data_IF_042217406849
#
_entry.id   IF_042217406849
#
_cell.length_a   1.000
_cell.length_b   1.000
_cell.length_c   1.000
_cell.angle_alpha   90.00
_cell.angle_beta   90.00
_cell.angle_gamma   90.00
#
_symmetry.space_group_name_H-M   'P 1'
#
loop_
_entity.id
_entity.type
_entity.pdbx_description
1 polymer ?
#
# COMPACT_ATOMS: atom_id res chain seq x y z
N UNK A 1 10.37 -3.33 3.06
CA UNK A 1 11.41 -2.99 2.37
C UNK A 1 10.48 -2.12 0.91
N UNK A 2 12.02 -1.24 0.67
CA UNK A 2 11.34 -0.55 -0.31
C UNK A 2 12.53 -0.22 -1.66
N UNK A 3 12.01 -0.32 -2.68
CA UNK A 3 12.97 -0.29 -3.74
C UNK A 3 12.53 0.85 -4.85
N UNK A 4 13.56 1.77 -4.96
CA UNK A 4 12.88 2.98 -6.24
C UNK A 4 13.94 3.14 -7.59
N UNK A 5 12.95 2.61 -8.82
CA UNK A 5 13.37 2.53 -9.88
C UNK A 5 13.16 3.67 -10.93
N UNK A 6 13.51 4.71 -11.39
CA UNK A 6 12.87 6.19 -12.15
C UNK A 6 12.59 5.31 -13.44
N UNK A 7 13.19 4.28 -13.99
CA UNK A 7 12.96 3.62 -15.38
C UNK A 7 10.92 3.43 -15.28
N UNK A 8 10.97 2.86 -14.66
CA UNK A 8 9.49 2.33 -14.41
C UNK A 8 8.35 3.51 -14.09
N UNK A 9 7.27 3.38 -14.56
CA UNK A 9 6.47 4.38 -15.00
C UNK A 9 5.99 4.42 -13.75
N UNK A 10 5.61 3.52 -12.54
CA UNK A 10 5.59 3.73 -11.09
C UNK A 10 6.85 3.36 -10.55
N UNK A 11 7.63 4.34 -9.93
CA UNK A 11 8.77 3.93 -9.74
C UNK A 11 8.97 3.47 -8.12
N UNK A 12 8.08 3.18 -7.43
CA UNK A 12 8.28 2.76 -6.12
C UNK A 12 7.77 1.23 -6.15
N UNK A 13 8.47 0.32 -5.09
CA UNK A 13 7.81 -0.95 -5.02
C UNK A 13 8.40 -1.01 -3.75
N UNK A 14 7.03 -2.13 -2.87
CA UNK A 14 7.82 -2.71 -1.70
C UNK A 14 7.08 -3.50 -1.71
N UNK A 15 7.63 -3.92 -0.26
CA UNK A 15 7.56 -5.18 0.56
C UNK A 15 7.15 -5.31 2.16
N UNK A 16 6.56 -5.58 2.52
CA UNK A 16 5.91 -5.74 4.30
C UNK A 16 5.50 -6.94 4.50
N UNK A 17 7.41 -7.27 5.17
CA UNK A 17 7.38 -8.95 6.08
C UNK A 17 5.89 -9.15 7.38
N UNK A 18 4.85 -8.19 7.03
CA UNK A 18 3.97 -8.43 8.07
C UNK A 18 2.58 -7.29 7.69
N UNK A 19 1.54 -7.00 8.34
CA UNK A 19 0.71 -6.19 7.63
C UNK A 19 1.10 -4.87 8.37
N UNK A 20 -0.15 -4.09 7.65
CA UNK A 20 -0.04 -2.55 8.00
C UNK A 20 -0.50 -2.55 9.60
N UNK A 21 -1.38 -3.50 9.95
CA UNK A 21 -1.69 -2.92 11.38
C UNK A 21 -0.97 -4.15 12.57
N UNK A 22 -0.64 -3.37 13.65
CA UNK A 22 -0.35 -4.36 14.70
C UNK A 22 -1.84 -5.45 15.36
N UNK A 23 -2.93 -4.30 15.37
CA UNK A 23 -4.10 -5.12 15.70
C UNK A 23 -4.43 -6.03 15.10
N UNK A 24 -5.11 -7.71 16.23
CA UNK A 24 -5.21 -9.11 15.31
C UNK A 24 -6.56 -8.69 14.96
N UNK A 25 -7.56 -8.25 15.10
CA UNK A 25 -8.74 -8.09 14.62
C UNK A 25 -8.59 -7.05 13.16
N UNK A 26 -7.73 -6.94 12.75
CA UNK A 26 -7.73 -5.68 11.57
C UNK A 26 -7.24 -7.15 10.18
N UNK A 27 -7.75 -6.95 9.47
CA UNK A 27 -7.84 -7.65 8.44
C UNK A 27 -6.70 -7.12 7.19
N UNK A 28 -5.93 -6.25 8.44
CA UNK A 28 -4.39 -5.96 7.62
C UNK A 28 -3.50 -5.90 8.56
N UNK A 29 -3.43 -7.27 9.46
CA UNK A 29 -2.78 -7.91 10.40
C UNK A 29 -1.66 -8.49 10.06
N UNK A 30 -2.40 -9.58 8.96
CA UNK A 30 -0.98 -10.54 8.26
C UNK A 30 -0.96 -10.63 7.07
N UNK A 31 -1.64 -9.81 5.98
CA UNK A 31 -2.19 -9.61 4.92
C UNK A 31 -0.93 -9.45 3.74
N UNK A 32 0.58 -9.04 4.62
CA UNK A 32 1.92 -9.16 3.56
C UNK A 32 2.66 -10.07 3.53
N UNK A 33 2.40 -11.18 4.80
CA UNK A 33 3.18 -12.36 4.92
C UNK A 33 3.18 -12.66 3.90
N UNK A 34 2.33 -13.68 3.13
CA UNK A 34 2.16 -14.07 1.82
C UNK A 34 3.38 -13.57 1.03
N UNK A 35 2.95 -12.44 0.37
CA UNK A 35 3.84 -11.89 -0.60
C UNK A 35 4.80 -11.49 -0.22
N UNK A 36 5.37 -11.35 1.24
CA UNK A 36 6.89 -11.48 1.78
C UNK A 36 7.53 -12.72 1.39
N UNK A 37 6.95 -13.88 2.04
CA UNK A 37 7.59 -15.59 1.97
C UNK A 37 7.65 -15.67 0.84
N UNK A 38 6.75 -15.28 -0.55
CA UNK A 38 7.24 -15.09 -1.94
C UNK A 38 8.28 -14.13 -2.90
N UNK A 39 8.62 -13.19 -1.83
CA UNK A 39 9.44 -12.07 -2.24
C UNK A 39 9.17 -11.38 -3.53
N UNK A 40 7.89 -11.51 -3.08
CA UNK A 40 6.73 -10.59 -4.41
C UNK A 40 6.36 -9.26 -3.56
N UNK A 41 6.97 -8.18 -4.43
CA UNK A 41 7.11 -6.51 -4.35
C UNK A 41 5.63 -6.12 -5.22
N UNK A 42 5.23 -4.98 -4.61
CA UNK A 42 4.20 -4.51 -5.05
C UNK A 42 4.31 -3.18 -5.69
N UNK A 43 4.22 -2.65 -6.38
CA UNK A 43 4.06 -0.89 -7.22
C UNK A 43 3.16 -0.37 -6.39
N UNK A 44 3.75 0.77 -5.67
CA UNK A 44 3.12 1.83 -5.58
C UNK A 44 2.68 2.45 -6.15
N UNK A 45 1.13 3.23 -6.08
CA UNK A 45 0.65 4.16 -7.31
C UNK A 45 1.26 5.60 -6.83
N UNK A 46 1.98 6.42 -7.62
CA UNK A 46 2.47 7.76 -7.39
C UNK A 46 2.05 8.34 -8.42
N UNK A 47 1.48 7.74 -9.39
CA UNK A 47 0.68 8.73 -10.61
C UNK A 47 -0.63 8.72 -10.00
N UNK A 48 -1.24 10.28 -10.14
CA UNK A 48 -2.53 10.25 -9.64
C UNK A 48 -3.77 9.48 -10.56
N UNK A 49 -3.46 9.49 -11.94
CA UNK A 49 -4.53 8.76 -12.40
C UNK A 49 -4.81 7.11 -11.45
N UNK A 50 -3.62 6.70 -11.39
CA UNK A 50 -3.89 5.37 -10.95
C UNK A 50 -4.60 5.26 -9.80
N UNK A 51 -4.45 6.45 -8.94
CA UNK A 51 -5.34 6.41 -7.21
C UNK A 51 -6.56 6.06 -6.65
N UNK A 52 -7.53 6.20 -8.10
CA UNK A 52 -8.88 5.62 -7.67
C UNK A 52 -9.02 3.96 -8.21
N UNK A 53 -7.86 3.43 -9.09
CA UNK A 53 -7.99 2.33 -9.42
C UNK A 53 -6.85 1.13 -7.69
N UNK A 54 -6.14 1.54 -7.08
CA UNK A 54 -5.51 1.35 -6.08
C UNK A 54 -6.51 1.45 -5.12
N UNK A 55 -7.22 2.69 -4.76
CA UNK A 55 -7.63 2.69 -3.27
C UNK A 55 -9.38 3.42 -3.70
N UNK A 56 -9.59 3.25 -4.61
CA UNK A 56 -11.31 3.18 -4.68
C UNK A 56 -11.28 4.48 -4.71
N UNK A 57 -12.89 5.02 -5.03
CA UNK A 57 -13.28 6.34 -5.33
C UNK A 57 -13.82 6.72 -3.98
N UNK A 58 -13.82 6.35 -3.00
CA UNK A 58 -14.38 6.98 -1.28
C UNK A 58 -13.15 7.64 -1.10
N UNK A 59 -13.60 8.97 -0.70
CA UNK A 59 -12.63 9.70 -0.13
C UNK A 59 -12.92 9.99 1.50
N UNK A 60 -12.70 9.48 2.43
CA UNK A 60 -13.14 10.14 3.68
C UNK A 60 -11.93 11.13 4.46
N UNK A 61 -13.01 12.50 4.15
CA UNK A 61 -12.42 13.75 4.78
C UNK A 61 -13.19 14.21 6.14
N UNK A 62 -11.79 14.35 6.79
CA UNK A 62 -12.15 14.30 8.13
C UNK A 62 -12.31 16.45 8.83
N UNK A 63 -13.26 17.31 8.96
CA UNK A 63 -13.20 18.50 9.38
C UNK A 63 -13.03 17.89 10.65
N UNK A 64 -12.23 19.62 11.36
CA UNK A 64 -12.23 19.60 12.95
C UNK A 64 -13.72 20.02 13.32
N UNK A 65 -14.30 19.52 14.52
CA UNK A 65 -15.77 20.59 15.35
C UNK A 65 -15.09 21.54 15.28
N UNK A 66 -16.32 22.46 15.86
CA UNK A 66 -16.22 23.60 16.58
C UNK A 66 -15.97 23.51 17.57
#
# INVERSE_FOLDING_TARGET
GFVVDFALSEPLMGLNSSGQSSNPVSPNYANGIDGWLKAQYLSFPMQPQNFERSYGKTRLTLVPGK
#
